data_IF_266312164097
#
_entry.id   IF_266312164097
#
_cell.length_a   1.000
_cell.length_b   1.000
_cell.length_c   1.000
_cell.angle_alpha   90.00
_cell.angle_beta   90.00
_cell.angle_gamma   90.00
#
_symmetry.space_group_name_H-M   'P 1'
#
loop_
_entity.id
_entity.type
_entity.pdbx_description
1 polymer ?
#
# COMPACT_ATOMS: atom_id res chain seq x y z
N UNK A 1 -11.76 45.23 17.04
CA UNK A 1 -10.33 44.65 16.64
C UNK A 1 -10.47 43.51 17.34
N UNK A 2 -10.30 42.69 16.95
CA UNK A 2 -9.89 42.05 15.32
C UNK A 2 -10.03 40.94 14.79
N UNK A 3 -9.72 40.99 13.56
CA UNK A 3 -9.77 40.29 12.80
C UNK A 3 -9.08 38.80 12.71
N UNK A 4 -10.23 37.86 12.29
CA UNK A 4 -10.23 36.12 12.06
C UNK A 4 -9.62 36.49 10.73
N UNK A 5 -8.50 36.23 9.71
CA UNK A 5 -8.12 35.67 8.53
C UNK A 5 -8.09 34.59 8.50
N UNK A 6 -8.86 34.06 7.48
CA UNK A 6 -8.92 32.63 6.86
C UNK A 6 -7.83 32.38 5.68
N UNK A 7 -7.08 31.13 6.13
CA UNK A 7 -5.90 30.44 5.14
C UNK A 7 -6.92 29.31 4.53
N UNK A 8 -6.98 30.05 3.07
CA UNK A 8 -7.55 28.65 1.91
C UNK A 8 -6.29 27.94 2.01
N UNK A 9 -6.91 26.85 1.78
CA UNK A 9 -6.32 25.37 1.35
C UNK A 9 -6.85 25.05 -0.09
N UNK A 10 -6.97 25.94 -1.07
CA UNK A 10 -7.65 25.56 -1.98
C UNK A 10 -6.75 25.91 -3.35
N UNK A 11 -5.83 25.16 -3.69
CA UNK A 11 -4.37 24.82 -4.63
C UNK A 11 -3.64 23.82 -4.76
N UNK A 12 -3.97 22.61 -4.80
CA UNK A 12 -3.32 21.57 -5.54
C UNK A 12 -3.82 20.15 -5.79
N UNK A 13 -5.47 20.52 -6.17
CA UNK A 13 -5.44 19.16 -6.72
C UNK A 13 -6.29 19.33 -7.93
N UNK A 14 -5.89 20.42 -8.49
CA UNK A 14 -6.71 20.69 -9.52
C UNK A 14 -5.92 20.50 -10.84
N UNK A 15 -4.92 20.24 -10.98
CA UNK A 15 -4.46 19.80 -11.98
C UNK A 15 -4.23 18.30 -13.04
N UNK A 16 -4.74 16.96 -12.21
CA UNK A 16 -4.59 16.23 -12.71
C UNK A 16 -5.98 15.39 -13.33
N UNK A 17 -6.95 16.22 -13.32
CA UNK A 17 -8.40 15.79 -13.74
C UNK A 17 -9.27 16.40 -14.98
N UNK A 18 -8.14 17.55 -15.15
CA UNK A 18 -8.33 18.25 -16.50
C UNK A 18 -7.93 17.30 -18.02
N UNK A 19 -7.25 16.54 -17.62
CA UNK A 19 -6.66 15.76 -19.15
C UNK A 19 -7.78 13.91 -19.58
N UNK A 20 -8.19 13.98 -18.66
CA UNK A 20 -8.84 12.67 -18.55
C UNK A 20 -10.38 12.59 -18.93
N UNK A 21 -10.83 13.54 -19.03
CA UNK A 21 -12.37 13.87 -18.95
C UNK A 21 -13.21 15.14 -19.77
N UNK A 22 -12.80 15.11 -21.17
CA UNK A 22 -13.34 16.02 -22.36
C UNK A 22 -13.20 15.65 -23.76
N UNK A 23 -13.46 14.32 -24.20
CA UNK A 23 -13.87 13.83 -25.47
C UNK A 23 -15.16 13.11 -25.55
N UNK A 24 -16.20 14.08 -25.51
CA UNK A 24 -17.12 13.60 -26.21
C UNK A 24 -18.87 13.89 -25.49
N UNK A 25 -19.06 15.21 -25.72
CA UNK A 25 -20.09 15.95 -25.74
C UNK A 25 -21.03 16.48 -27.04
N UNK A 26 -21.30 15.70 -27.94
CA UNK A 26 -22.26 16.59 -29.05
C UNK A 26 -23.65 15.94 -29.20
N UNK A 27 -24.60 16.43 -28.13
CA UNK A 27 -25.71 17.29 -28.79
C UNK A 27 -26.96 16.13 -29.22
N UNK A 28 -27.33 15.34 -28.59
CA UNK A 28 -29.08 14.55 -29.42
C UNK A 28 -29.80 15.94 -29.35
N UNK A 29 -30.31 16.67 -30.32
CA UNK A 29 -31.34 16.76 -30.78
C UNK A 29 -31.39 17.66 -32.22
N UNK A 30 -32.26 17.91 -32.96
CA UNK A 30 -32.65 18.53 -33.68
C UNK A 30 -32.64 17.78 -35.65
N UNK A 31 -33.77 17.35 -35.68
CA UNK A 31 -34.71 16.81 -36.98
C UNK A 31 -34.43 17.75 -38.47
N UNK A 32 -34.47 16.71 -38.90
CA UNK A 32 -35.10 16.43 -40.52
C UNK A 32 -34.47 15.63 -41.71
N UNK A 33 -34.62 14.81 -42.28
CA UNK A 33 -34.58 14.44 -43.70
C UNK A 33 -34.34 12.71 -44.24
N UNK A 34 -35.81 12.90 -44.38
CA UNK A 34 -36.05 11.28 -44.75
C UNK A 34 -35.54 11.61 -46.27
N UNK A 35 -34.73 10.55 -46.65
CA UNK A 35 -34.60 9.80 -48.02
C UNK A 35 -34.35 8.28 -47.91
N UNK A 36 -35.48 7.81 -48.69
CA UNK A 36 -36.14 6.03 -48.91
C UNK A 36 -34.54 6.14 -49.79
N UNK A 37 -34.28 5.04 -49.65
CA UNK A 37 -33.30 3.94 -50.66
C UNK A 37 -33.51 2.65 -50.20
N UNK A 38 -33.72 1.83 -50.94
CA UNK A 38 -33.94 0.36 -51.36
C UNK A 38 -32.66 -0.58 -49.95
N UNK A 39 -33.93 -1.18 -49.41
CA UNK A 39 -33.08 -2.87 -48.90
C UNK A 39 -32.71 -3.96 -49.44
N UNK A 40 -31.94 -3.76 -50.82
CA UNK A 40 -31.67 -4.58 -51.65
C UNK A 40 -30.00 -4.66 -51.33
N UNK A 41 -29.13 -4.25 -50.75
CA UNK A 41 -27.50 -4.29 -50.66
C UNK A 41 -27.04 -4.70 -49.41
N UNK A 42 -28.02 -5.13 -49.03
CA UNK A 42 -28.07 -5.95 -46.87
C UNK A 42 -27.77 -7.21 -47.29
N UNK A 43 -26.83 -7.97 -48.47
CA UNK A 43 -26.40 -9.47 -48.48
C UNK A 43 -24.94 -9.12 -50.05
N UNK A 44 -23.78 -9.32 -49.13
CA UNK A 44 -22.60 -9.86 -49.94
C UNK A 44 -21.64 -8.90 -49.22
N UNK A 45 -20.94 -8.66 -48.42
CA UNK A 45 -19.50 -8.80 -48.40
C UNK A 45 -19.15 -9.08 -46.28
N UNK A 46 -19.45 -10.73 -46.57
CA UNK A 46 -18.32 -11.28 -45.35
C UNK A 46 -17.16 -11.19 -45.74
N UNK A 47 -16.13 -10.29 -45.18
CA UNK A 47 -14.70 -10.50 -44.88
C UNK A 47 -13.78 -9.56 -44.87
N UNK A 48 -13.07 -9.99 -43.69
CA UNK A 48 -11.93 -8.84 -43.64
C UNK A 48 -12.30 -7.31 -42.98
N UNK A 49 -12.30 -7.09 -41.69
CA UNK A 49 -11.31 -6.29 -40.90
C UNK A 49 -12.11 -6.70 -39.45
N UNK A 50 -10.85 -7.29 -38.82
CA UNK A 50 -10.85 -7.61 -37.36
C UNK A 50 -9.35 -7.98 -37.36
N UNK A 51 -8.15 -7.01 -37.29
CA UNK A 51 -7.13 -6.96 -36.51
C UNK A 51 -7.06 -5.68 -35.73
N UNK A 52 -7.80 -5.80 -34.28
CA UNK A 52 -7.41 -5.05 -33.23
C UNK A 52 -5.80 -5.07 -32.98
N UNK A 53 -4.87 -4.52 -33.63
CA UNK A 53 -3.69 -4.66 -33.09
C UNK A 53 -3.39 -4.33 -31.39
N UNK A 54 -3.21 -5.48 -30.77
CA UNK A 54 -3.01 -5.44 -29.35
C UNK A 54 -1.29 -4.59 -29.03
N UNK A 55 -1.81 -3.18 -29.61
CA UNK A 55 -0.29 -2.90 -29.35
C UNK A 55 0.49 -3.68 -27.42
N UNK A 56 1.27 -3.98 -27.92
CA UNK A 56 1.82 -4.61 -26.30
C UNK A 56 2.22 -3.03 -25.46
N UNK A 57 2.07 -2.92 -24.34
CA UNK A 57 2.20 -1.56 -23.85
C UNK A 57 3.41 -2.49 -23.58
N UNK A 58 4.55 -1.59 -23.52
CA UNK A 58 5.84 -1.97 -22.87
C UNK A 58 5.83 -1.28 -22.08
N UNK A 59 6.05 -1.83 -20.49
CA UNK A 59 6.19 -1.77 -19.62
C UNK A 59 8.04 -0.74 -19.88
N UNK A 60 7.98 -0.13 -19.80
CA UNK A 60 9.34 0.96 -19.30
C UNK A 60 10.30 0.22 -17.96
N UNK A 61 10.70 -0.57 -18.68
CA UNK A 61 11.70 -0.77 -17.69
C UNK A 61 13.32 0.81 -17.49
N UNK A 62 12.78 1.45 -16.80
CA UNK A 62 13.44 2.28 -16.09
C UNK A 62 14.80 1.53 -15.84
N UNK A 63 16.09 1.63 -15.94
CA UNK A 63 17.27 1.20 -15.30
C UNK A 63 17.76 2.02 -14.35
N UNK A 64 17.02 1.92 -13.45
CA UNK A 64 17.16 1.84 -11.49
C UNK A 64 16.72 0.39 -11.42
N UNK A 65 17.56 -0.31 -11.15
CA UNK A 65 17.30 -1.75 -11.02
C UNK A 65 16.64 -2.65 -8.96
N UNK A 66 15.72 -1.18 -8.95
CA UNK A 66 14.78 -1.32 -7.71
C UNK A 66 13.91 -2.41 -7.93
N UNK A 67 13.53 -3.83 -7.62
CA UNK A 67 12.62 -4.20 -7.98
C UNK A 67 11.49 -3.80 -6.98
N UNK A 68 10.21 -3.80 -7.67
CA UNK A 68 9.59 -2.74 -6.84
C UNK A 68 8.40 -3.53 -5.70
N UNK A 69 9.17 -5.23 -5.44
CA UNK A 69 8.01 -5.74 -4.22
C UNK A 69 9.10 -5.43 -3.20
N UNK A 70 10.82 -5.39 -3.43
CA UNK A 70 11.97 -4.68 -2.74
C UNK A 70 11.21 -3.55 -2.05
N UNK A 71 11.36 -2.38 -3.05
CA UNK A 71 11.01 -0.96 -2.80
C UNK A 71 9.59 -1.11 -1.66
N UNK A 72 8.67 -2.15 -2.27
CA UNK A 72 7.29 -2.35 -1.05
C UNK A 72 7.56 -2.87 0.23
N UNK A 73 8.34 -3.71 0.38
CA UNK A 73 8.08 -4.50 1.91
C UNK A 73 9.25 -3.68 2.33
N UNK A 74 10.71 -2.89 1.74
CA UNK A 74 11.52 -1.85 2.92
C UNK A 74 10.11 -0.38 2.87
N UNK A 75 9.40 0.15 2.37
CA UNK A 75 8.70 1.02 3.12
C UNK A 75 7.78 0.78 4.03
N UNK A 76 7.33 -0.21 3.98
CA UNK A 76 6.51 -1.41 4.21
C UNK A 76 6.81 -1.24 5.79
N UNK A 77 7.71 -1.58 5.98
CA UNK A 77 8.44 -2.28 7.35
C UNK A 77 9.33 -0.69 7.75
N UNK A 78 9.89 0.26 6.92
CA UNK A 78 9.94 1.48 7.67
C UNK A 78 8.83 2.18 8.04
N UNK A 79 7.40 2.08 7.60
CA UNK A 79 6.20 2.77 8.28
C UNK A 79 5.98 2.17 9.23
N UNK A 80 6.14 0.28 9.58
CA UNK A 80 5.92 -0.20 10.87
C UNK A 80 7.08 0.11 11.55
N UNK A 81 7.91 0.43 11.21
CA UNK A 81 9.31 1.01 12.23
C UNK A 81 8.66 2.10 13.02
N UNK A 82 8.45 2.95 12.12
CA UNK A 82 7.94 4.29 12.68
C UNK A 82 6.76 4.73 13.66
N UNK A 83 6.09 3.92 13.66
CA UNK A 83 4.51 3.66 14.38
C UNK A 83 5.25 2.90 15.74
N UNK A 84 6.09 1.81 15.63
CA UNK A 84 6.33 0.32 16.72
C UNK A 84 7.68 1.58 17.65
N UNK A 85 8.45 2.10 17.41
CA UNK A 85 9.76 2.29 17.49
C UNK A 85 9.39 3.40 18.47
N UNK A 86 8.98 4.42 18.44
CA UNK A 86 8.39 5.14 19.72
C UNK A 86 7.51 4.99 20.43
N UNK A 87 6.88 3.77 20.77
CA UNK A 87 6.32 2.94 21.92
C UNK A 87 7.06 2.59 22.26
N UNK A 88 7.83 1.20 21.91
CA UNK A 88 9.19 1.17 22.91
C UNK A 88 9.83 1.88 23.27
N UNK A 89 10.61 2.92 22.70
CA UNK A 89 11.25 4.14 23.46
C UNK A 89 10.75 4.72 24.18
N UNK A 90 9.38 4.72 24.95
CA UNK A 90 8.43 5.39 25.74
C UNK A 90 8.29 3.89 26.95
N UNK A 91 8.67 2.97 26.80
CA UNK A 91 9.12 1.98 28.04
C UNK A 91 10.43 2.01 28.32
N UNK A 92 10.85 2.27 27.23
CA UNK A 92 12.71 2.72 27.61
C UNK A 92 13.14 3.99 28.41
N UNK A 93 11.99 4.71 28.66
CA UNK A 93 11.95 6.26 29.29
C UNK A 93 12.37 7.18 28.42
N UNK A 94 12.75 6.86 27.28
CA UNK A 94 13.55 7.65 26.21
C UNK A 94 12.58 9.18 25.91
N UNK A 95 11.34 8.65 25.63
CA UNK A 95 10.11 9.13 25.69
C UNK A 95 8.92 9.50 26.52
N UNK A 96 8.56 10.49 26.85
CA UNK A 96 7.74 10.76 27.92
C UNK A 96 6.38 10.21 27.57
N UNK A 97 5.29 9.29 28.03
CA UNK A 97 4.29 8.67 28.35
C UNK A 97 2.93 9.69 27.80
N UNK A 98 2.33 9.28 26.77
CA UNK A 98 1.45 10.37 25.86
C UNK A 98 0.38 8.79 25.62
N UNK A 99 -0.87 9.12 26.53
CA UNK A 99 -2.14 7.85 26.27
C UNK A 99 -2.42 8.15 24.63
N UNK A 100 -2.52 9.07 24.15
CA UNK A 100 -3.21 9.70 23.06
C UNK A 100 -1.98 9.31 21.57
N UNK A 101 -0.97 10.05 22.26
CA UNK A 101 -0.09 8.92 21.19
C UNK A 101 0.26 7.48 20.75
N UNK A 102 -0.16 6.87 22.12
CA UNK A 102 0.46 5.31 22.20
C UNK A 102 -0.95 4.53 21.66
N UNK A 103 -2.26 5.73 21.63
CA UNK A 103 -3.19 5.14 20.87
C UNK A 103 -3.30 4.94 19.29
N UNK A 104 -2.65 5.96 18.98
CA UNK A 104 -2.62 6.64 17.81
C UNK A 104 -1.99 5.74 16.77
N UNK A 105 -0.25 5.35 17.70
CA UNK A 105 0.80 4.68 17.02
C UNK A 105 0.55 3.26 17.05
N UNK A 106 -0.35 2.84 17.72
CA UNK A 106 -1.21 1.64 17.75
C UNK A 106 -2.10 0.96 17.02
N UNK A 107 -2.73 1.90 16.61
CA UNK A 107 -4.22 1.94 15.58
C UNK A 107 -3.44 2.30 14.19
N UNK A 108 -2.31 2.64 13.74
CA UNK A 108 -1.46 2.89 12.84
C UNK A 108 -1.08 1.73 12.63
N UNK A 109 0.17 1.28 12.98
CA UNK A 109 0.41 0.07 13.24
C UNK A 109 -0.30 -1.68 13.12
N UNK A 110 -1.67 -1.17 13.29
CA UNK A 110 -2.66 -2.67 13.36
C UNK A 110 -3.21 -2.36 11.83
N UNK A 111 -3.54 -0.87 11.34
CA UNK A 111 -3.31 -1.05 10.01
C UNK A 111 -2.47 -0.92 9.37
N UNK A 112 -1.23 -1.17 9.14
CA UNK A 112 -0.07 -0.96 8.41
C UNK A 112 -0.20 -3.26 8.43
N UNK A 113 -0.25 -3.57 9.71
CA UNK A 113 0.02 -4.83 9.64
C UNK A 113 -1.00 -5.54 8.87
N UNK A 114 -2.19 -5.01 9.00
CA UNK A 114 -3.21 -5.74 7.84
C UNK A 114 -3.07 -5.56 6.89
N UNK A 115 -2.18 -4.89 5.96
CA UNK A 115 -1.55 -4.36 4.81
C UNK A 115 -1.01 -6.42 4.06
N UNK A 116 -1.33 -6.54 2.52
CA UNK A 116 -0.94 -7.78 2.52
C UNK A 116 0.71 -7.36 2.06
N UNK A 117 1.44 -8.16 3.38
CA UNK A 117 2.99 -7.97 3.15
C UNK A 117 3.01 -8.98 2.25
N UNK A 118 2.81 -10.36 2.20
CA UNK A 118 3.39 -10.80 1.08
C UNK A 118 3.54 -10.67 -0.35
N UNK A 119 2.92 -9.35 -0.82
CA UNK A 119 3.08 -8.89 -2.10
C UNK A 119 4.69 -8.67 -1.85
N UNK A 120 5.71 -8.01 -1.05
CA UNK A 120 6.53 -7.80 -1.03
C UNK A 120 7.85 -8.86 -1.07
N UNK A 121 7.14 -10.50 -1.11
CA UNK A 121 7.97 -11.22 -1.19
C UNK A 121 7.80 -12.10 -2.47
N UNK A 122 7.67 -11.76 -3.43
CA UNK A 122 7.48 -12.95 -5.00
C UNK A 122 8.99 -13.77 -4.92
N UNK A 123 8.73 -14.47 -5.23
CA UNK A 123 9.90 -15.68 -5.90
C UNK A 123 10.70 -14.76 -6.35
N UNK A 124 12.12 -15.50 -6.06
CA UNK A 124 13.56 -14.33 -7.05
C UNK A 124 13.72 -13.35 -6.86
N UNK A 125 13.14 -12.49 -5.29
CA UNK A 125 13.15 -11.00 -5.00
C UNK A 125 14.37 -11.20 -3.42
N UNK A 126 15.53 -12.34 -3.53
CA UNK A 126 16.36 -12.64 -2.48
C UNK A 126 17.82 -12.14 -3.43
N UNK A 127 17.32 -11.23 -4.79
CA UNK A 127 18.22 -10.87 -5.20
C UNK A 127 18.38 -9.10 -5.43
N UNK A 128 19.59 -8.35 -5.03
CA UNK A 128 19.40 -7.09 -5.42
C UNK A 128 19.91 -6.54 -4.46
N UNK A 129 19.56 -4.89 -4.06
CA UNK A 129 19.85 -4.42 -2.41
C UNK A 129 18.77 -4.79 -1.64
N UNK A 130 18.78 -6.09 -1.08
CA UNK A 130 17.89 -6.04 -0.01
C UNK A 130 18.27 -6.74 1.17
N UNK A 131 17.87 -7.01 2.59
CA UNK A 131 17.91 -7.71 3.62
C UNK A 131 17.05 -8.87 3.99
N UNK A 132 16.38 -9.58 3.29
CA UNK A 132 15.69 -10.53 2.61
C UNK A 132 16.92 -11.88 3.07
N UNK A 133 16.79 -12.55 3.31
CA UNK A 133 17.58 -13.85 3.61
C UNK A 133 16.71 -14.98 2.47
N UNK A 134 17.69 -15.54 1.92
CA UNK A 134 17.32 -16.60 1.04
C UNK A 134 16.28 -17.95 1.74
N UNK A 135 16.38 -17.91 2.88
CA UNK A 135 15.51 -18.74 4.01
C UNK A 135 14.27 -18.68 3.93
N UNK A 136 14.00 -17.31 3.37
CA UNK A 136 12.09 -17.11 3.32
C UNK A 136 11.71 -17.89 2.71
N UNK A 137 12.59 -17.85 1.35
CA UNK A 137 11.55 -19.01 0.40
C UNK A 137 11.98 -20.51 0.49
N UNK A 138 13.14 -20.43 0.86
CA UNK A 138 13.13 -22.32 1.70
C UNK A 138 11.74 -22.92 2.40
N UNK A 139 11.48 -21.91 3.32
CA UNK A 139 10.83 -21.62 4.90
C UNK A 139 9.70 -20.88 4.84
N UNK A 140 9.14 -20.72 3.60
CA UNK A 140 7.70 -19.92 2.96
C UNK A 140 6.66 -19.92 4.41
N UNK A 141 6.45 -21.26 4.88
CA UNK A 141 5.53 -21.37 5.56
C UNK A 141 5.46 -21.15 7.20
N UNK A 142 6.55 -21.33 7.39
CA UNK A 142 6.89 -20.71 8.90
C UNK A 142 7.43 -18.88 8.56
N UNK A 143 7.83 -18.58 7.73
CA UNK A 143 7.93 -17.02 7.38
C UNK A 143 6.01 -16.68 6.98
N UNK A 144 5.47 -17.13 6.93
CA UNK A 144 3.72 -16.73 6.65
C UNK A 144 3.26 -16.83 8.14
N UNK A 145 3.43 -17.76 8.55
CA UNK A 145 2.96 -18.26 9.89
C UNK A 145 3.76 -16.68 11.12
N UNK A 146 5.15 -16.98 11.19
CA UNK A 146 5.21 -15.52 11.94
C UNK A 146 4.91 -13.94 11.48
N UNK A 147 4.69 -13.58 9.90
CA UNK A 147 4.24 -12.74 9.65
C UNK A 147 2.52 -12.85 10.15
N UNK A 148 1.64 -13.96 10.02
CA UNK A 148 0.80 -13.82 10.85
C UNK A 148 0.57 -13.63 12.13
N UNK A 149 1.66 -14.00 12.93
CA UNK A 149 1.49 -13.82 14.57
C UNK A 149 2.19 -12.38 15.09
N UNK A 150 2.87 -11.69 13.95
CA UNK A 150 2.72 -10.09 14.41
C UNK A 150 1.74 -9.30 14.01
N UNK A 151 0.66 -9.45 12.60
CA UNK A 151 -0.43 -9.28 12.51
C UNK A 151 -1.21 -9.40 13.71
N UNK A 152 -1.71 -10.60 13.91
CA UNK A 152 -2.32 -10.72 15.28
C UNK A 152 -2.20 -9.72 16.38
N UNK A 153 -0.51 -10.00 16.81
CA UNK A 153 -0.05 -9.02 17.77
C UNK A 153 -0.39 -7.46 17.62
N UNK A 154 -0.17 -6.98 16.58
CA UNK A 154 -0.12 -5.94 16.10
C UNK A 154 -1.64 -5.33 16.10
N UNK A 155 -2.55 -6.41 15.46
CA UNK A 155 -4.10 -5.61 16.15
C UNK A 155 -4.68 -5.86 17.30
N UNK A 156 -3.99 -6.44 18.32
CA UNK A 156 -4.63 -6.72 19.63
C UNK A 156 -3.79 -5.25 20.24
N UNK A 157 -2.86 -4.49 20.00
CA UNK A 157 -2.09 -3.83 20.66
C UNK A 157 -2.69 -2.56 20.23
N UNK A 158 -2.98 -2.82 19.10
CA UNK A 158 -4.20 -1.51 18.57
C UNK A 158 -5.27 -1.28 18.84
N UNK A 159 -6.25 -1.98 20.20
CA UNK A 159 -7.19 -2.43 20.35
C UNK A 159 -6.94 -1.94 21.98
N UNK A 160 -5.71 -2.80 22.18
CA UNK A 160 -5.37 -2.24 24.30
C UNK A 160 -4.83 -0.59 24.67
N UNK A 161 -4.18 -0.32 23.29
CA UNK A 161 -3.36 1.03 22.88
C UNK A 161 -5.05 2.29 23.06
N UNK A 162 -5.99 1.73 22.44
CA UNK A 162 -7.30 2.85 22.99
C UNK A 162 -7.81 2.76 24.12
N UNK A 163 -7.11 2.09 25.37
CA UNK A 163 -7.93 1.55 26.75
C UNK A 163 -7.30 2.06 27.71
N UNK A 164 -6.38 2.83 27.88
CA UNK A 164 -5.51 3.26 28.63
C UNK A 164 -5.05 2.64 29.70
N UNK A 165 -4.99 1.58 29.73
CA UNK A 165 -4.45 0.35 30.63
C UNK A 165 -2.97 0.60 30.38
N UNK A 166 -1.87 1.27 30.90
CA UNK A 166 -0.58 1.68 30.84
C UNK A 166 0.12 0.43 31.02
N UNK A 167 0.00 -0.48 31.72
CA UNK A 167 0.55 -2.16 32.39
C UNK A 167 0.24 -3.01 31.21
N UNK A 168 -1.35 -3.16 30.22
CA UNK A 168 -1.37 -3.95 29.69
C UNK A 168 -1.20 -3.73 28.10
N UNK A 169 -1.07 -1.75 27.99
CA UNK A 169 -0.06 -1.44 26.82
C UNK A 169 1.05 -1.78 26.88
N UNK A 170 2.48 -1.81 27.73
CA UNK A 170 3.43 -2.01 27.97
C UNK A 170 3.19 -3.27 27.62
N UNK A 171 2.77 -4.31 28.02
CA UNK A 171 2.61 -6.56 27.72
C UNK A 171 2.82 -6.34 26.72
N UNK A 172 1.94 -5.71 25.43
CA UNK A 172 1.56 -5.73 24.36
C UNK A 172 2.42 -5.48 23.32
N UNK A 173 2.92 -4.16 23.82
CA UNK A 173 4.59 -3.99 23.54
C UNK A 173 5.30 -4.93 23.13
N UNK A 174 5.40 -5.41 24.43
CA UNK A 174 6.82 -6.46 24.63
C UNK A 174 6.01 -7.30 23.76
N UNK A 175 5.02 -8.18 23.72
CA UNK A 175 4.74 -9.01 22.62
C UNK A 175 4.46 -8.83 21.85
N UNK A 176 4.42 -7.83 21.00
CA UNK A 176 4.67 -7.26 19.52
C UNK A 176 5.91 -7.61 19.40
N UNK A 177 7.11 -6.70 20.14
CA UNK A 177 8.29 -6.70 19.83
C UNK A 177 9.14 -7.87 19.52
N UNK A 178 8.48 -8.83 20.55
CA UNK A 178 8.90 -10.63 20.45
C UNK A 178 8.87 -10.85 18.72
N UNK A 179 7.63 -10.83 18.23
CA UNK A 179 7.33 -11.41 16.64
C UNK A 179 8.14 -10.30 16.47
N UNK A 180 8.95 -9.09 15.98
CA UNK A 180 9.74 -8.59 15.02
C UNK A 180 10.81 -9.31 14.84
N UNK A 181 11.19 -9.77 16.14
CA UNK A 181 12.90 -10.26 16.70
C UNK A 181 12.48 -11.73 16.53
N UNK A 182 11.43 -13.01 16.67
CA UNK A 182 11.46 -13.92 16.05
C UNK A 182 11.36 -14.09 14.29
N UNK A 183 11.13 -12.78 13.57
CA UNK A 183 10.99 -12.92 12.02
C UNK A 183 12.39 -12.40 11.64
N UNK A 184 12.64 -11.56 12.88
CA UNK A 184 14.26 -11.14 11.78
C UNK A 184 15.41 -11.48 12.15
N UNK A 185 15.39 -12.40 13.36
CA UNK A 185 16.61 -13.48 13.68
C UNK A 185 17.01 -14.31 12.42
N UNK A 186 15.60 -15.27 11.83
CA UNK A 186 15.74 -16.39 11.07
C UNK A 186 15.54 -15.19 9.40
N UNK A 187 15.17 -14.66 9.09
CA UNK A 187 15.16 -13.82 7.67
C UNK A 187 15.22 -12.80 7.63
N UNK A 188 15.99 -11.75 8.45
CA UNK A 188 16.68 -10.49 7.81
C UNK A 188 18.17 -10.49 8.24
N UNK A 189 18.83 -10.12 7.01
CA UNK A 189 20.38 -9.88 7.29
C UNK A 189 20.58 -9.23 8.44
N UNK A 190 21.56 -9.59 9.24
CA UNK A 190 22.15 -8.44 10.24
C UNK A 190 23.06 -7.10 9.61
N UNK A 191 22.81 -6.35 9.79
CA UNK A 191 23.69 -4.75 9.55
C UNK A 191 24.90 -5.14 9.72
N UNK A 192 25.55 -5.03 9.16
CA UNK A 192 27.14 -5.46 9.49
C UNK A 192 27.89 -3.70 10.09
#
# INVERSE_FOLDING_TARGET
MTVYRGINHHGAISRYARRVGNKNHTDLNGTTGGKRMNKRVFWRAAAAYALVTMAPVAVLADDDDENPAIAYREAMMTLIGHNFGPMQMTLEGKIPWDDARMAGYGKELAALAGLNQMRGFPEGSDKGDTHAKPEIWKNMDDFKQKMEEFQLAAAKLGKVAAGGDRKAISAEIEATGKTCGACHDDYKEKDD
#
